data_IF_813931644483
#
_entry.id   IF_813931644483
#
_cell.length_a   1.000
_cell.length_b   1.000
_cell.length_c   1.000
_cell.angle_alpha   90.00
_cell.angle_beta   90.00
_cell.angle_gamma   90.00
#
_symmetry.space_group_name_H-M   'P 1'
#
loop_
_entity.id
_entity.type
_entity.pdbx_description
1 polymer ?
#
# COMPACT_ATOMS: atom_id res chain seq x y z
N UNK A 1 8.29 -6.06 6.39
CA UNK A 1 7.18 -5.96 5.89
C UNK A 1 6.84 -7.60 5.46
N UNK A 2 5.86 -8.17 5.04
CA UNK A 2 5.37 -9.43 5.00
C UNK A 2 4.17 -9.72 3.88
N UNK A 3 5.20 -10.51 2.98
CA UNK A 3 3.96 -10.70 1.61
C UNK A 3 3.07 -11.68 1.70
N UNK A 4 2.09 -11.55 1.24
CA UNK A 4 0.94 -12.48 1.39
C UNK A 4 0.64 -12.79 -0.20
N UNK A 5 1.08 -14.50 -0.70
CA UNK A 5 0.96 -14.83 -2.07
C UNK A 5 -0.82 -14.32 -2.60
N UNK A 6 -1.04 -14.38 -3.13
CA UNK A 6 -2.20 -14.20 -4.44
C UNK A 6 -2.45 -14.35 -5.61
N UNK A 7 -3.46 -15.03 -5.86
CA UNK A 7 -3.97 -15.27 -7.33
C UNK A 7 -3.91 -13.71 -8.15
N UNK A 8 -3.93 -12.49 -7.68
CA UNK A 8 -3.58 -11.51 -8.40
C UNK A 8 -2.37 -11.10 -9.35
N UNK A 9 -1.30 -11.68 -9.02
CA UNK A 9 -0.19 -11.72 -8.82
C UNK A 9 0.13 -11.78 -10.56
N UNK A 10 0.65 -11.12 -11.44
CA UNK A 10 0.86 -10.49 -12.67
C UNK A 10 -0.38 -10.55 -13.40
N UNK A 11 -1.59 -10.37 -12.97
CA UNK A 11 -3.29 -10.38 -13.41
C UNK A 11 -3.10 -8.54 -14.02
N UNK A 12 -3.43 -8.21 -14.84
CA UNK A 12 -3.76 -7.44 -15.50
C UNK A 12 -5.21 -6.27 -15.39
N UNK A 13 -5.47 -5.00 -15.24
CA UNK A 13 -7.08 -4.78 -15.35
C UNK A 13 -6.31 -3.18 -15.69
N UNK A 14 -7.36 -2.76 -15.77
CA UNK A 14 -7.82 -1.19 -16.16
C UNK A 14 -7.54 -0.16 -14.76
N UNK A 15 -6.80 0.55 -14.68
CA UNK A 15 -6.21 1.40 -13.53
C UNK A 15 -7.63 1.96 -13.53
N UNK A 16 -8.43 2.64 -14.14
CA UNK A 16 -9.40 3.51 -14.08
C UNK A 16 -10.49 2.16 -12.81
N UNK A 17 -10.84 1.15 -13.65
CA UNK A 17 -11.48 0.16 -13.27
C UNK A 17 -11.48 -0.16 -11.50
N UNK A 18 -10.22 -0.58 -11.47
CA UNK A 18 -9.56 -0.96 -9.88
C UNK A 18 -9.48 0.02 -8.88
N UNK A 19 -9.88 1.62 -9.55
CA UNK A 19 -9.70 3.13 -8.62
C UNK A 19 -11.66 2.72 -8.38
N UNK A 20 -12.40 2.40 -8.93
CA UNK A 20 -13.69 2.60 -8.92
C UNK A 20 -14.29 1.50 -8.25
N UNK A 21 -13.54 0.21 -7.93
CA UNK A 21 -13.89 -0.59 -7.39
C UNK A 21 -13.21 -0.43 -5.50
N UNK A 22 -11.95 -0.32 -5.77
CA UNK A 22 -11.23 -0.84 -4.96
C UNK A 22 -11.34 0.90 -3.79
N UNK A 23 -11.91 2.01 -4.22
CA UNK A 23 -12.20 3.32 -3.44
C UNK A 23 -13.32 2.94 -2.92
N UNK A 24 -14.16 2.88 -3.10
CA UNK A 24 -15.45 1.98 -1.99
C UNK A 24 -15.06 1.67 -0.72
N UNK A 25 -14.34 0.07 -1.42
CA UNK A 25 -13.74 -1.10 -0.51
C UNK A 25 -12.66 0.30 0.80
N UNK A 26 -12.28 1.10 0.70
CA UNK A 26 -11.69 1.44 1.77
C UNK A 26 -10.06 1.58 0.83
N UNK A 27 -9.60 1.46 -0.08
CA UNK A 27 -8.73 1.47 -0.64
C UNK A 27 -8.20 2.76 -1.11
N UNK A 28 -7.44 3.14 -1.05
CA UNK A 28 -6.26 4.49 -1.67
C UNK A 28 -5.64 4.46 -2.45
N UNK A 29 -4.57 5.28 -3.72
CA UNK A 29 -3.50 4.74 -4.30
C UNK A 29 -2.63 5.47 -3.23
N UNK A 30 -1.70 5.27 -2.50
CA UNK A 30 -0.75 5.53 -1.95
C UNK A 30 0.17 6.72 -2.74
N UNK A 31 0.31 7.50 -1.45
CA UNK A 31 1.33 8.65 -1.84
C UNK A 31 2.51 8.65 -2.31
N UNK A 32 2.87 7.65 -2.80
CA UNK A 32 4.31 7.41 -3.57
C UNK A 32 4.13 6.81 -4.96
N UNK A 33 3.77 7.79 -5.76
CA UNK A 33 3.09 6.86 -7.17
C UNK A 33 4.04 7.96 -8.30
N UNK A 34 4.80 6.79 -8.85
CA UNK A 34 5.78 7.21 -9.52
C UNK A 34 5.24 6.89 -11.15
N UNK A 35 5.76 7.28 -11.82
CA UNK A 35 5.75 7.64 -13.49
C UNK A 35 4.70 6.17 -14.05
N UNK A 36 5.42 4.76 -13.86
CA UNK A 36 5.40 3.93 -14.19
C UNK A 36 4.56 2.82 -12.98
N UNK A 37 4.75 2.68 -11.63
CA UNK A 37 4.22 2.21 -10.80
C UNK A 37 3.49 3.08 -9.58
N UNK A 38 2.69 2.12 -9.03
CA UNK A 38 1.90 2.71 -7.99
C UNK A 38 1.90 1.58 -6.83
N UNK A 39 0.50 1.59 -5.76
CA UNK A 39 0.14 0.78 -5.26
C UNK A 39 -1.06 1.10 -4.18
N UNK A 40 -2.05 0.26 -4.37
CA UNK A 40 -3.10 0.84 -3.31
C UNK A 40 -3.20 0.18 -1.89
N UNK A 41 -3.39 1.15 -1.19
CA UNK A 41 -3.09 0.90 0.02
C UNK A 41 -4.46 0.78 0.86
N UNK A 42 -4.41 -0.09 2.06
CA UNK A 42 -5.92 -0.40 2.87
C UNK A 42 -5.11 -0.24 3.86
N UNK A 43 -5.76 1.02 5.01
CA UNK A 43 -5.42 0.98 6.46
C UNK A 43 -6.22 0.08 7.12
N UNK A 44 -5.46 -0.47 7.99
CA UNK A 44 -6.04 -1.80 9.00
C UNK A 44 -6.10 -1.71 10.14
N UNK A 45 -5.38 -0.60 10.59
CA UNK A 45 -4.50 0.18 11.99
C UNK A 45 -3.90 1.19 12.21
N UNK A 46 -3.98 1.92 13.26
CA UNK A 46 -2.59 3.01 13.31
C UNK A 46 -3.05 3.19 14.93
N UNK A 47 -3.36 2.81 16.08
CA UNK A 47 -3.33 2.35 17.31
C UNK A 47 -1.81 2.40 18.34
N UNK A 48 -1.27 1.15 17.26
CA UNK A 48 0.19 1.13 17.69
C UNK A 48 0.85 1.57 16.50
N UNK A 49 0.82 2.25 15.45
CA UNK A 49 2.05 2.57 14.41
C UNK A 49 1.09 2.16 13.08
N UNK A 50 1.73 2.52 12.01
CA UNK A 50 0.43 2.13 11.05
C UNK A 50 0.33 0.92 10.54
N UNK A 51 -0.41 0.58 10.13
CA UNK A 51 -0.64 -0.82 9.85
C UNK A 51 -1.71 -1.17 8.06
N UNK A 52 -0.88 -1.50 7.05
CA UNK A 52 -1.24 -1.67 5.66
C UNK A 52 -1.22 -2.28 5.14
N UNK A 53 -2.01 -2.98 4.51
CA UNK A 53 -1.86 -3.95 3.33
C UNK A 53 -2.12 -2.96 2.16
N UNK A 54 -0.84 -3.22 1.55
CA UNK A 54 -0.51 -2.55 0.19
C UNK A 54 -0.45 -3.60 -1.01
N UNK A 55 -0.94 -3.30 -2.30
CA UNK A 55 -1.38 -3.92 -3.23
C UNK A 55 -0.62 -3.37 -4.44
N UNK A 56 0.65 -3.59 -4.46
CA UNK A 56 1.38 -2.95 -6.06
C UNK A 56 0.94 -3.07 -7.03
N UNK A 57 0.81 -2.38 -7.96
CA UNK A 57 1.10 -2.35 -9.53
C UNK A 57 2.11 -1.38 -10.33
N UNK A 58 1.94 -2.31 -11.33
CA UNK A 58 2.65 -1.38 -12.69
C UNK A 58 2.14 -1.18 -14.11
N UNK A 59 2.41 -0.01 -14.89
CA UNK A 59 2.08 -0.03 -15.86
C UNK A 59 2.31 -1.01 -16.83
N UNK A 60 1.87 -1.23 -17.57
CA UNK A 60 2.35 -2.50 -18.63
C UNK A 60 2.59 -1.62 -20.20
N UNK A 61 1.68 -0.31 -20.53
CA UNK A 61 2.01 0.35 -21.44
C UNK A 61 3.16 1.31 -21.08
N UNK A 62 3.67 1.75 -20.18
CA UNK A 62 4.61 2.30 -19.91
C UNK A 62 4.56 3.78 -18.99
N UNK A 63 3.24 4.12 -19.12
CA UNK A 63 2.77 5.19 -18.69
C UNK A 63 1.22 5.22 -18.02
N UNK A 64 1.34 5.83 -16.62
CA UNK A 64 0.21 5.46 -15.58
C UNK A 64 -0.90 7.43 -16.51
N UNK A 65 -0.64 7.92 -17.02
CA UNK A 65 -1.27 9.41 -17.40
C UNK A 65 -1.97 8.99 -18.43
N UNK A 66 -2.19 7.76 -19.06
CA UNK A 66 -2.45 7.47 -20.21
C UNK A 66 -4.33 7.36 -20.25
N UNK A 67 -5.36 7.74 -20.63
CA UNK A 67 -6.85 7.32 -21.08
C UNK A 67 -6.49 5.54 -21.18
N UNK A 68 -7.48 4.88 -20.20
CA UNK A 68 -7.38 3.56 -20.11
C UNK A 68 -6.22 2.74 -19.72
N UNK A 69 -4.96 3.32 -19.03
CA UNK A 69 -3.94 2.62 -18.64
C UNK A 69 -4.32 1.32 -18.24
N UNK A 70 -3.73 0.56 -18.74
CA UNK A 70 -3.72 -1.13 -18.18
C UNK A 70 -2.45 -1.55 -17.08
N UNK A 71 -2.76 -1.50 -15.92
CA UNK A 71 -1.61 -2.02 -15.11
C UNK A 71 -1.84 -3.44 -14.24
N UNK A 72 -0.54 -4.39 -14.11
CA UNK A 72 -0.09 -5.10 -13.91
C UNK A 72 -0.17 -5.46 -12.24
N UNK A 73 -1.06 -6.36 -11.13
CA UNK A 73 -0.90 -5.82 -9.93
C UNK A 73 0.43 -7.13 -9.55
N UNK A 74 1.24 -6.84 -8.62
CA UNK A 74 2.28 -7.01 -7.85
C UNK A 74 1.52 -8.21 -6.85
N UNK A 75 2.61 -8.34 -5.99
CA UNK A 75 2.19 -9.22 -4.58
C UNK A 75 1.97 -8.66 -3.50
N UNK A 76 1.05 -8.55 -3.00
CA UNK A 76 0.26 -7.79 -1.74
C UNK A 76 1.48 -8.17 -0.79
N UNK A 77 1.45 -6.72 0.54
CA UNK A 77 2.35 -7.17 1.25
C UNK A 77 1.75 -6.14 2.41
N UNK A 78 1.80 -6.84 3.71
CA UNK A 78 1.44 -5.94 4.97
C UNK A 78 3.13 -5.10 5.17
N UNK A 79 2.84 -3.73 5.53
CA UNK A 79 3.58 -2.69 6.18
C UNK A 79 3.45 -2.55 7.77
N UNK A 80 3.97 -2.07 8.47
CA UNK A 80 3.85 -1.76 9.57
C UNK A 80 4.99 -1.12 9.99
N UNK A 81 5.03 0.36 10.56
CA UNK A 81 5.39 1.19 10.44
C UNK A 81 5.13 1.72 12.22
N UNK A 82 6.05 1.60 12.86
CA UNK A 82 6.13 2.68 14.37
C UNK A 82 6.16 3.67 14.30
N UNK A 83 5.94 4.61 15.13
CA UNK A 83 6.21 5.96 15.60
C UNK A 83 7.23 5.98 15.77
N UNK A 84 7.83 6.41 14.72
CA UNK A 84 9.50 6.90 15.37
C UNK A 84 9.36 8.48 16.02
N UNK A 85 8.89 7.94 17.51
CA UNK A 85 8.63 9.46 18.47
C UNK A 85 10.03 9.42 18.45
N UNK A 86 11.08 10.74 18.23
CA UNK A 86 12.11 10.88 18.30
C UNK A 86 12.62 12.02 17.36
N UNK A 87 11.92 12.42 16.32
CA UNK A 87 12.50 14.04 15.18
C UNK A 87 11.36 14.91 15.67
N UNK A 88 10.58 15.76 16.45
CA UNK A 88 9.98 16.92 16.69
C UNK A 88 9.46 16.99 17.84
N UNK A 89 9.82 16.99 19.60
CA UNK A 89 9.10 18.13 20.07
C UNK A 89 9.68 19.48 20.21
N UNK A 90 10.38 19.90 19.51
CA UNK A 90 11.22 21.62 19.10
C UNK A 90 11.02 22.37 17.64
N UNK A 91 10.64 21.80 16.63
CA UNK A 91 10.21 22.36 15.83
C UNK A 91 8.90 23.39 15.42
N UNK A 92 9.20 24.63 15.81
CA UNK A 92 8.55 25.66 15.70
C UNK A 92 8.05 25.81 14.58
N UNK A 93 7.13 26.15 13.97
CA UNK A 93 6.01 26.44 12.98
C UNK A 93 7.01 27.30 12.13
N UNK A 94 7.24 26.87 10.53
CA UNK A 94 7.89 26.89 9.51
C UNK A 94 8.51 25.90 8.52
N UNK A 95 7.04 26.35 7.71
CA UNK A 95 7.13 25.97 5.99
C UNK A 95 8.35 24.73 5.93
N UNK A 96 8.19 23.71 5.68
CA UNK A 96 9.18 22.75 5.02
C UNK A 96 8.06 21.69 5.01
N UNK A 97 8.18 21.51 3.79
CA UNK A 97 7.99 19.84 2.69
C UNK A 97 8.90 19.10 3.63
N UNK A 98 8.18 18.32 4.41
CA UNK A 98 8.31 16.87 4.91
C UNK A 98 8.71 16.11 3.81
N UNK A 99 9.72 15.78 3.65
CA UNK A 99 10.24 14.89 3.28
C UNK A 99 10.23 13.60 3.69
N UNK A 100 9.08 12.50 2.77
CA UNK A 100 8.38 11.42 3.22
C UNK A 100 10.05 10.71 2.94
N UNK A 101 10.49 10.54 4.18
CA UNK A 101 11.78 9.59 4.77
C UNK A 101 10.57 8.61 5.61
N UNK A 102 9.45 8.01 4.95
CA UNK A 102 8.65 7.58 6.11
C UNK A 102 9.11 5.73 5.90
N UNK A 103 9.59 5.39 4.47
CA UNK A 103 9.68 4.38 3.75
C UNK A 103 11.50 3.69 4.42
N UNK A 104 11.96 4.45 4.95
CA UNK A 104 13.11 3.94 5.34
C UNK A 104 12.89 2.63 6.06
N UNK A 105 14.23 1.56 5.89
CA UNK A 105 13.82 0.36 6.54
C UNK A 105 13.86 0.06 8.01
N UNK A 106 12.75 -0.51 8.19
CA UNK A 106 12.78 -0.64 9.93
C UNK A 106 13.82 -0.67 10.53
N UNK A 107 14.19 0.19 12.02
CA UNK A 107 15.02 0.27 12.57
C UNK A 107 15.02 -0.76 13.28
N UNK A 108 14.28 -1.34 13.54
CA UNK A 108 14.60 -2.39 14.32
C UNK A 108 13.71 -3.84 13.26
N UNK A 109 14.40 -4.68 12.53
CA UNK A 109 14.22 -5.73 11.88
C UNK A 109 13.33 -7.11 12.58
N UNK A 110 13.35 -6.95 14.22
CA UNK A 110 12.62 -7.86 15.02
C UNK A 110 11.01 -7.24 15.51
N UNK A 111 11.06 -6.01 14.65
CA UNK A 111 9.57 -5.47 14.68
C UNK A 111 8.51 -6.21 14.39
N UNK A 112 8.23 -7.27 14.59
CA UNK A 112 7.81 -8.48 13.86
C UNK A 112 6.08 -7.72 14.21
N UNK A 113 5.47 -7.66 12.98
CA UNK A 113 4.17 -7.79 12.78
C UNK A 113 3.51 -8.58 13.27
N UNK A 114 2.34 -8.13 14.34
CA UNK A 114 1.13 -9.26 15.22
C UNK A 114 0.85 -10.06 14.01
N UNK A 115 0.65 -11.20 15.19
CA UNK A 115 -0.06 -12.22 14.15
C UNK A 115 -1.32 -11.77 13.87
N UNK A 116 -2.34 -11.19 14.44
CA UNK A 116 -3.72 -10.57 14.49
C UNK A 116 -3.94 -9.75 12.91
N UNK A 117 -2.81 -9.05 13.23
CA UNK A 117 -2.74 -8.25 11.09
C UNK A 117 -2.11 -9.16 10.11
N UNK A 118 -1.06 -10.27 10.50
CA UNK A 118 -1.12 -11.23 9.60
C UNK A 118 -2.11 -11.78 9.34
N UNK A 119 -2.96 -12.17 10.03
CA UNK A 119 -4.14 -12.93 9.73
C UNK A 119 -5.66 -12.20 9.21
N UNK A 120 -5.37 -11.15 9.23
CA UNK A 120 -6.18 -9.99 8.63
C UNK A 120 -6.32 -9.86 7.87
N UNK A 121 -4.74 -9.59 7.05
CA UNK A 121 -4.24 -9.69 5.74
C UNK A 121 -4.59 -10.69 4.63
N UNK A 122 -4.30 -11.74 4.70
CA UNK A 122 -4.54 -12.83 4.54
C UNK A 122 -6.21 -12.93 3.77
N UNK A 123 -6.95 -12.57 5.01
CA UNK A 123 -8.69 -12.21 4.63
C UNK A 123 -8.89 -11.33 3.69
N UNK A 124 -8.38 -9.96 4.03
CA UNK A 124 -8.03 -9.01 3.07
C UNK A 124 -8.11 -9.28 1.51
N UNK A 125 -7.00 -9.97 1.53
CA UNK A 125 -6.60 -10.43 0.20
C UNK A 125 -7.31 -11.39 -0.62
N UNK A 126 -7.90 -12.15 0.40
CA UNK A 126 -8.67 -13.38 -0.02
C UNK A 126 -9.90 -12.72 -0.63
N UNK A 127 -10.41 -11.27 -0.03
CA UNK A 127 -11.88 -10.72 -0.43
C UNK A 127 -11.49 -9.37 -1.71
N UNK A 128 -10.37 -9.30 -1.70
CA UNK A 128 -9.60 -8.51 -3.51
C UNK A 128 -9.65 -9.89 -4.12
N UNK A 129 -8.76 -10.86 -3.82
CA UNK A 129 -9.10 -11.62 -5.05
C UNK A 129 -10.53 -12.36 -5.37
N UNK A 130 -11.69 -12.59 -4.59
CA UNK A 130 -13.48 -12.55 -4.64
C UNK A 130 -13.98 -11.51 -5.31
N UNK A 131 -13.20 -10.38 -5.39
CA UNK A 131 -13.96 -8.96 -5.76
C UNK A 131 -13.80 -8.97 -7.06
N UNK A 132 -12.45 -8.60 -7.78
CA UNK A 132 -11.66 -8.69 -8.62
C UNK A 132 -11.56 -10.18 -9.71
N UNK A 133 -12.03 -11.58 -9.03
CA UNK A 133 -11.94 -12.33 -10.37
C UNK A 133 -13.09 -12.73 -10.92
N UNK A 134 -14.65 -12.14 -10.37
CA UNK A 134 -15.58 -12.62 -10.33
C UNK A 134 -16.01 -12.63 -12.01
#
# INVERSE_FOLDING_TARGET
MIEIPSALEGKTFRLYKLEQELKPLGYVIGGNWDYDHGSFDYKIDDEVGYQFLRVPFEAVDGQLDSNGTTVKLGRPYLLSHKYQIGVDDHAHIGNLSASFNQFAEPQDPDAQIPEKYINIGKILVKELENHLLQ
#
